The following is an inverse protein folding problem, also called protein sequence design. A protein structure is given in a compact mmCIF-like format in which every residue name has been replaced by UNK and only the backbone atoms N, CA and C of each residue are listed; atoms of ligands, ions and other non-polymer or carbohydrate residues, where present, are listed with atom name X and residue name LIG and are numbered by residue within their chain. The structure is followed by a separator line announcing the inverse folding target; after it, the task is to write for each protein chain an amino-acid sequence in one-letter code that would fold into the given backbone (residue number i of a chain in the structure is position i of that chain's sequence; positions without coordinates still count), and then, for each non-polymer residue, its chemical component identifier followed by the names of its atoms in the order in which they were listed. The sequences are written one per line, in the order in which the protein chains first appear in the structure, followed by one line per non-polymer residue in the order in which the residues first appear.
data_IF_540524240802
#
_entry.id   IF_540524240802
#
_cell.length_a   1.000
_cell.length_b   1.000
_cell.length_c   1.000
_cell.angle_alpha   90.00
_cell.angle_beta   90.00
_cell.angle_gamma   90.00
#
_symmetry.space_group_name_H-M   'P 1'
#
loop_
_entity.id
_entity.type
_entity.pdbx_description
1 polymer ?
#
# COMPACT_ATOMS: atom_id res chain seq x y z
N UNK A 1 22.93 21.56 -19.37
CA UNK A 1 21.71 20.54 -19.26
C UNK A 1 21.33 20.48 -17.73
N UNK A 2 20.51 21.74 -17.31
CA UNK A 2 20.36 22.00 -16.10
C UNK A 2 19.47 20.55 -15.52
N UNK A 3 20.21 20.20 -13.86
CA UNK A 3 20.02 19.26 -12.58
C UNK A 3 19.04 20.00 -12.04
N UNK A 4 17.67 20.75 -12.66
CA UNK A 4 16.41 21.23 -12.00
C UNK A 4 15.92 20.08 -10.95
N UNK A 5 16.15 20.30 -9.08
CA UNK A 5 15.69 19.73 -8.79
C UNK A 5 14.34 19.01 -8.89
N UNK A 6 14.27 17.90 -9.14
CA UNK A 6 13.18 16.92 -9.68
C UNK A 6 12.37 17.08 -8.28
N UNK A 7 11.57 18.49 -7.42
CA UNK A 7 10.31 18.36 -6.45
C UNK A 7 9.49 17.39 -7.01
N UNK A 8 9.36 16.19 -5.93
CA UNK A 8 8.35 15.21 -6.18
C UNK A 8 7.98 14.81 -5.11
N UNK A 9 6.29 15.11 -4.57
CA UNK A 9 6.17 14.09 -3.26
C UNK A 9 5.73 13.09 -3.24
N UNK A 10 5.16 12.15 -2.54
CA UNK A 10 5.06 10.59 -2.28
C UNK A 10 3.38 11.00 -2.72
N UNK A 11 2.16 11.69 -2.41
CA UNK A 11 1.41 11.67 -3.19
C UNK A 11 1.17 12.28 -4.52
N UNK A 12 2.16 12.92 -5.80
CA UNK A 12 3.00 13.12 -6.45
C UNK A 12 3.30 11.77 -7.13
N UNK A 13 4.02 10.80 -6.74
CA UNK A 13 4.30 9.49 -7.12
C UNK A 13 3.15 8.60 -6.69
N UNK A 14 1.91 8.63 -6.17
CA UNK A 14 0.70 8.14 -6.24
C UNK A 14 -0.66 8.03 -7.46
N UNK A 15 -0.19 9.10 -7.28
CA UNK A 15 -1.58 10.11 -8.68
C UNK A 15 -0.53 9.97 -10.12
N UNK A 16 0.72 9.30 -10.46
CA UNK A 16 1.24 9.19 -11.11
C UNK A 16 0.44 7.59 -12.07
N UNK A 17 0.28 6.93 -10.99
CA UNK A 17 0.34 5.27 -11.01
C UNK A 17 -1.25 5.17 -10.97
N UNK A 18 -1.91 5.40 -9.46
CA UNK A 18 -3.36 5.19 -9.12
C UNK A 18 -4.56 5.81 -10.61
N UNK A 19 -5.45 5.33 -10.28
CA UNK A 19 -6.40 5.57 -10.85
C UNK A 19 -7.29 7.11 -10.35
N UNK A 20 -6.81 6.72 -9.25
CA UNK A 20 -7.40 7.49 -7.52
C UNK A 20 -6.81 8.40 -7.29
N UNK A 21 -7.09 9.98 -7.80
CA UNK A 21 -6.39 10.85 -7.33
C UNK A 21 -6.29 11.26 -5.78
N UNK A 22 -5.33 11.43 -5.17
CA UNK A 22 -4.94 12.41 -4.53
C UNK A 22 -5.04 14.10 -3.92
N UNK A 23 -5.55 14.76 -3.30
CA UNK A 23 -5.32 15.82 -3.08
C UNK A 23 -4.72 16.12 -1.72
N UNK A 24 -3.18 16.64 -1.78
CA UNK A 24 -2.58 17.13 -0.93
C UNK A 24 -2.55 18.74 -0.33
N UNK A 25 -3.07 18.81 0.87
CA UNK A 25 -3.55 19.85 1.20
C UNK A 25 -1.53 20.34 2.50
N UNK A 26 -1.21 19.57 1.88
CA UNK A 26 0.38 19.91 2.26
C UNK A 26 1.27 18.85 1.72
N UNK A 27 1.89 19.62 0.79
CA UNK A 27 2.67 18.44 0.17
C UNK A 27 3.90 18.42 0.42
N UNK A 28 4.82 17.25 1.54
CA UNK A 28 5.94 17.13 1.43
C UNK A 28 6.90 17.12 0.83
N UNK A 29 8.08 17.98 -0.27
CA UNK A 29 8.13 17.69 -1.24
C UNK A 29 10.16 16.59 -0.74
N UNK A 30 10.02 15.88 -1.44
CA UNK A 30 11.43 15.11 -1.64
C UNK A 30 12.96 15.75 -2.61
N UNK A 31 13.59 16.48 -1.86
CA UNK A 31 14.17 16.91 -2.93
C UNK A 31 15.74 16.11 -3.38
N UNK A 32 16.14 16.10 -4.10
CA UNK A 32 17.76 15.58 -4.74
C UNK A 32 17.12 14.40 -5.19
N UNK A 33 15.85 13.41 -5.06
CA UNK A 33 15.67 12.03 -5.36
C UNK A 33 13.89 11.82 -5.95
N UNK A 34 13.51 10.93 -6.24
CA UNK A 34 12.22 10.37 -6.56
C UNK A 34 12.60 9.06 -5.77
N UNK A 35 11.25 9.26 -4.41
CA UNK A 35 11.20 8.47 -3.56
C UNK A 35 10.55 6.66 -4.37
N UNK A 36 11.19 5.63 -3.93
CA UNK A 36 10.77 4.53 -4.47
C UNK A 36 9.68 4.52 -4.01
N UNK A 37 8.81 3.45 -5.13
CA UNK A 37 7.24 2.55 -5.34
C UNK A 37 6.98 1.92 -3.29
N UNK A 38 7.79 1.28 -2.89
CA UNK A 38 8.42 0.64 -1.39
C UNK A 38 7.52 1.88 -0.87
N UNK A 39 8.97 3.03 -0.52
CA UNK A 39 8.87 4.00 0.45
C UNK A 39 7.30 4.75 0.10
N UNK A 40 6.80 4.92 -1.15
CA UNK A 40 5.82 5.70 -1.52
C UNK A 40 4.44 4.48 -0.46
N UNK A 41 4.44 3.44 -1.09
CA UNK A 41 3.27 2.42 -0.40
C UNK A 41 3.56 2.48 1.30
N UNK A 42 4.78 2.33 2.35
CA UNK A 42 4.63 2.45 3.10
C UNK A 42 4.12 3.77 3.51
N UNK A 43 4.56 5.03 2.87
CA UNK A 43 4.12 6.06 2.95
C UNK A 43 2.78 6.03 2.86
N UNK A 44 2.14 5.99 2.31
CA UNK A 44 0.69 5.85 2.13
C UNK A 44 -0.69 5.30 3.22
N UNK A 45 0.23 3.87 3.36
CA UNK A 45 -0.47 2.80 4.81
C UNK A 45 -0.33 3.96 6.19
N UNK A 46 0.65 4.76 6.12
CA UNK A 46 1.31 5.72 7.46
C UNK A 46 0.30 6.40 7.89
N UNK A 47 -1.16 7.16 6.24
CA UNK A 47 -1.43 8.00 6.63
C UNK A 47 -2.95 7.96 6.82
N UNK A 48 -2.87 6.36 7.04
CA UNK A 48 -4.11 6.08 7.86
C UNK A 48 -5.66 6.66 7.52
N UNK A 49 -5.44 7.18 6.18
CA UNK A 49 -6.86 7.57 5.26
C UNK A 49 -7.73 6.88 4.47
N UNK A 50 -8.76 6.43 4.02
CA UNK A 50 -9.04 5.49 3.16
C UNK A 50 -8.71 5.64 1.97
N UNK A 51 -8.98 7.08 1.11
CA UNK A 51 -8.40 7.79 0.36
C UNK A 51 -6.98 6.95 -0.45
N UNK A 52 -5.83 7.19 0.77
CA UNK A 52 -4.80 6.89 0.57
C UNK A 52 -4.45 5.32 0.53
N UNK A 53 -5.14 4.84 1.39
CA UNK A 53 -5.33 3.13 1.29
C UNK A 53 -5.66 2.50 -0.04
N UNK A 54 -7.03 3.32 -0.43
CA UNK A 54 -7.58 2.89 -1.99
C UNK A 54 -6.26 2.91 -3.34
N UNK A 55 -5.85 4.13 -3.08
CA UNK A 55 -4.88 4.47 -4.08
C UNK A 55 -3.77 3.87 -3.96
N UNK A 56 -3.11 3.35 -3.05
CA UNK A 56 -1.92 2.63 -3.07
C UNK A 56 -2.34 1.35 -3.48
N UNK A 57 -2.85 1.24 -3.53
CA UNK A 57 -3.49 -0.41 -4.21
C UNK A 57 -2.97 -0.67 -5.63
N UNK A 58 -2.73 0.37 -6.17
CA UNK A 58 -2.17 0.04 -8.03
C UNK A 58 -0.39 0.27 -7.57
N UNK A 59 -0.26 0.66 -6.68
CA UNK A 59 1.27 0.87 -6.46
C UNK A 59 2.07 -0.87 -6.45
N UNK A 60 1.13 -1.73 -5.62
CA UNK A 60 1.73 -2.72 -5.97
C UNK A 60 2.16 -3.72 -7.39
N UNK A 61 1.57 -3.02 -8.60
CA UNK A 61 1.71 -3.23 -9.77
C UNK A 61 3.64 -3.01 -10.22
N UNK A 62 4.01 -1.79 -9.45
CA UNK A 62 5.21 -1.23 -9.88
C UNK A 62 6.04 -1.53 -9.10
N UNK A 63 5.84 -2.36 -7.98
CA UNK A 63 6.90 -3.04 -6.81
C UNK A 63 8.07 -4.05 -7.76
N UNK A 64 9.14 -3.31 -7.05
CA UNK A 64 10.80 -4.05 -7.90
C UNK A 64 11.75 -4.84 -7.10
N UNK A 65 11.43 -4.10 -5.81
CA UNK A 65 12.31 -4.44 -5.29
C UNK A 65 11.87 -5.12 -3.84
N UNK A 66 11.17 -5.87 -3.60
CA UNK A 66 10.27 -6.70 -2.52
C UNK A 66 10.89 -6.94 -1.07
N UNK A 67 12.66 -6.95 -1.08
CA UNK A 67 13.14 -6.91 -0.24
C UNK A 67 13.25 -6.10 0.62
N UNK A 68 13.52 -4.52 -0.22
CA UNK A 68 13.26 -2.94 0.75
C UNK A 68 11.74 -2.85 0.94
N UNK A 69 10.64 -3.55 0.44
CA UNK A 69 9.49 -3.19 0.92
C UNK A 69 9.25 -3.43 2.27
N UNK A 70 9.87 -5.20 2.35
CA UNK A 70 10.11 -5.75 3.83
C UNK A 70 10.63 -5.04 4.89
N UNK A 71 11.68 -4.57 4.09
CA UNK A 71 12.57 -4.16 5.59
C UNK A 71 12.22 -2.54 6.24
N UNK A 72 11.34 -1.89 4.68
CA UNK A 72 10.79 -0.37 5.84
C UNK A 72 9.31 -0.82 6.48
N UNK A 73 8.41 -2.19 5.80
CA UNK A 73 7.22 -2.38 6.36
C UNK A 73 7.73 -3.19 8.04
N UNK A 74 8.56 -3.63 7.86
CA UNK A 74 9.56 -4.46 9.03
C UNK A 74 9.75 -3.29 10.24
N UNK A 75 10.64 -2.40 9.78
CA UNK A 75 10.85 -0.87 10.41
C UNK A 75 9.83 0.11 10.59
N UNK A 76 8.58 -0.06 10.52
CA UNK A 76 7.47 0.42 10.31
C UNK A 76 6.66 -0.10 10.98
N UNK A 77 6.35 -1.59 11.68
CA UNK A 77 5.53 -2.43 11.84
C UNK A 77 4.44 -3.08 11.11
N UNK A 78 4.44 -2.11 9.81
CA UNK A 78 3.48 -2.50 9.07
C UNK A 78 3.43 -3.49 7.99
N UNK A 79 4.02 -4.89 8.52
CA UNK A 79 4.45 -6.14 7.01
C UNK A 79 3.04 -6.84 6.91
N UNK A 80 2.35 -6.99 8.38
CA UNK A 80 1.00 -7.58 8.01
C UNK A 80 -0.12 -6.71 7.06
N UNK A 81 0.01 -5.44 7.49
CA UNK A 81 -1.16 -4.22 6.71
C UNK A 81 -0.61 -4.54 5.17
N UNK A 82 0.83 -4.16 4.86
CA UNK A 82 1.35 -4.52 3.66
C UNK A 82 0.65 -6.15 2.60
N UNK A 83 0.53 -7.15 3.47
CA UNK A 83 0.47 -8.29 3.00
C UNK A 83 -1.02 -8.43 3.00
N UNK A 84 -1.66 -8.14 3.41
CA UNK A 84 -3.55 -7.76 3.45
C UNK A 84 -3.45 -7.18 2.10
N UNK A 85 -2.97 -6.05 2.15
CA UNK A 85 -3.34 -4.98 1.30
C UNK A 85 -2.78 -5.70 -0.97
N UNK A 86 -1.65 -6.18 -0.07
CA UNK A 86 -1.08 -6.82 -1.23
C UNK A 86 -1.75 -7.72 -2.11
N UNK A 87 -2.80 -8.99 -0.90
CA UNK A 87 -3.49 -9.48 -1.35
C UNK A 87 -5.19 -8.81 -1.68
N UNK A 88 -5.52 -7.71 -1.07
CA UNK A 88 -6.88 -7.39 -1.89
C UNK A 88 -6.50 -6.46 -3.09
N UNK A 89 -5.03 -6.04 -3.75
CA UNK A 89 -4.67 -5.48 -4.68
C UNK A 89 -4.62 -6.80 -5.54
N UNK A 90 -4.08 -8.07 -5.44
CA UNK A 90 -4.12 -8.80 -6.25
C UNK A 90 -5.76 -9.30 -6.94
N UNK A 91 -6.88 -9.17 -6.02
CA UNK A 91 -8.09 -8.93 -6.48
C UNK A 91 -8.79 -8.01 -6.94
N UNK A 92 -8.35 -6.52 -6.75
CA UNK A 92 -9.03 -5.74 -7.13
C UNK A 92 -8.07 -4.60 -8.98
N UNK A 93 -6.87 -5.17 -8.64
CA UNK A 93 -5.88 -4.37 -9.63
C UNK A 93 -5.46 -5.28 -10.96
N UNK A 94 -5.74 -5.21 -11.73
CA UNK A 94 -4.57 -5.42 -13.11
C UNK A 94 -3.14 -5.80 -12.60
N UNK A 95 -2.37 -6.86 -13.19
CA UNK A 95 -1.45 -7.01 -13.62
C UNK A 95 -0.30 -7.07 -12.17
N UNK A 96 -0.70 -7.09 -11.17
CA UNK A 96 -0.19 -6.72 -9.60
C UNK A 96 1.09 -7.79 -9.58
N UNK A 97 2.17 -7.41 -9.61
CA UNK A 97 3.04 -8.25 -9.57
C UNK A 97 3.51 -9.64 -8.57
N UNK A 98 4.07 -10.68 -8.54
CA UNK A 98 3.61 -11.91 -7.92
C UNK A 98 4.95 -11.42 -6.42
N UNK A 99 4.59 -10.98 -5.45
CA UNK A 99 5.49 -11.27 -3.97
C UNK A 99 5.98 -12.46 -3.87
N UNK A 100 7.53 -12.45 -4.10
CA UNK A 100 8.10 -13.60 -3.52
C UNK A 100 8.02 -14.69 -2.28
N UNK A 101 8.01 -15.79 -2.13
CA UNK A 101 7.88 -16.47 -1.61
C UNK A 101 8.35 -16.26 0.22
N UNK A 102 9.83 -16.19 -0.29
CA UNK A 102 10.40 -15.54 0.98
C UNK A 102 9.77 -14.22 1.75
N UNK A 103 8.96 -13.22 1.14
CA UNK A 103 8.75 -12.18 1.79
C UNK A 103 7.52 -12.81 2.33
N UNK A 104 6.28 -13.41 1.67
CA UNK A 104 5.07 -14.16 2.27
C UNK A 104 5.20 -14.61 3.13
N UNK A 105 6.89 -15.90 3.29
CA UNK A 105 6.99 -16.61 4.88
C UNK A 105 7.33 -15.79 5.81
N UNK A 106 8.23 -14.88 5.86
CA UNK A 106 8.59 -14.09 6.67
C UNK A 106 7.38 -13.42 7.44
N UNK A 107 6.14 -12.64 6.88
CA UNK A 107 5.33 -11.78 7.08
C UNK A 107 4.40 -13.26 7.64
N UNK A 108 4.25 -14.35 7.20
CA UNK A 108 3.53 -15.63 8.75
C UNK A 108 4.27 -15.78 9.68
N UNK A 109 5.73 -15.65 9.81
CA UNK A 109 6.25 -16.04 11.00
C UNK A 109 6.02 -14.78 11.98
N UNK A 110 5.83 -13.33 11.53
CA UNK A 110 5.25 -11.93 12.31
C UNK A 110 4.15 -12.04 12.94
N UNK A 111 3.09 -13.36 12.15
CA UNK A 111 1.82 -12.91 12.96
C UNK A 111 1.33 -13.46 13.84
N UNK A 112 1.35 -12.43 14.79
CA UNK A 112 0.50 -12.67 16.37
C UNK A 112 -0.84 -12.63 16.40
N UNK A 113 -1.41 -13.59 17.49
CA UNK A 113 -2.63 -14.31 17.65
C UNK A 113 -3.69 -13.02 17.62
N UNK A 114 -3.38 -11.42 17.68
CA UNK A 114 -4.33 -10.30 17.90
C UNK A 114 -4.42 -9.78 16.43
N UNK A 115 -5.84 -8.98 16.50
CA UNK A 115 -6.24 -8.76 15.18
C UNK A 115 -5.23 -6.97 15.16
N UNK A 116 -5.31 -6.52 14.27
CA UNK A 116 -4.99 -5.55 13.92
C UNK A 116 -5.94 -4.44 13.16
N UNK A 117 -5.87 -2.98 13.42
CA UNK A 117 -6.81 -2.65 12.52
C UNK A 117 -5.37 -2.01 11.67
N UNK A 118 -6.03 -1.70 10.43
CA UNK A 118 -5.59 -1.31 9.13
C UNK A 118 -5.35 0.52 9.69
N UNK A 119 -6.91 0.73 9.34
CA UNK A 119 -7.45 2.18 10.49
C UNK A 119 -8.25 2.07 11.52
N UNK A 120 -8.16 3.14 12.19
CA UNK A 120 -8.26 2.33 13.76
C UNK A 120 -9.92 2.41 13.84
N UNK A 121 -10.89 1.57 14.51
CA UNK A 121 -12.09 1.66 13.95
C UNK A 121 -12.99 1.22 12.80
N UNK A 122 -12.27 1.03 11.79
CA UNK A 122 -12.86 0.69 10.12
C UNK A 122 -12.56 -0.58 10.45
N UNK A 123 -13.27 -1.47 9.52
CA UNK A 123 -13.40 -2.60 9.14
C UNK A 123 -14.27 -2.68 8.02
N UNK A 124 -14.22 -4.36 7.15
CA UNK A 124 -15.12 -4.45 6.18
C UNK A 124 -15.63 -6.22 6.40
N UNK A 125 -16.49 -6.07 5.87
CA UNK A 125 -16.87 -8.04 6.08
C UNK A 125 -16.62 -8.54 4.76
N UNK A 126 -16.06 -7.94 3.47
CA UNK A 126 -15.67 -8.44 2.28
C UNK A 126 -14.70 -9.06 1.95
N UNK A 127 -13.74 -8.94 2.60
CA UNK A 127 -12.28 -9.17 2.54
C UNK A 127 -11.81 -10.26 3.61
N UNK A 128 -12.95 -10.55 4.51
CA UNK A 128 -12.81 -11.79 5.96
C UNK A 128 -11.94 -12.73 5.30
N UNK A 129 -11.53 -13.69 4.41
CA UNK A 129 -10.56 -14.88 4.09
C UNK A 129 -9.06 -14.10 4.43
N UNK A 130 -8.74 -12.98 3.52
CA UNK A 130 -7.42 -12.27 3.87
C UNK A 130 -7.73 -11.47 5.17
N UNK A 131 -8.52 -11.53 5.82
CA UNK A 131 -8.60 -10.34 7.47
C UNK A 131 -8.29 -11.52 8.41
N UNK A 132 -8.87 -12.90 8.09
CA UNK A 132 -8.23 -14.01 9.51
C UNK A 132 -7.12 -14.62 9.05
N UNK A 133 -6.28 -14.83 7.69
CA UNK A 133 -5.63 -15.07 7.47
C UNK A 133 -3.83 -13.97 7.85
N UNK A 134 -4.13 -12.88 8.08
CA UNK A 134 -3.51 -11.91 8.33
C UNK A 134 -3.85 -11.21 9.46
N UNK A 135 -4.41 -11.70 10.19
CA UNK A 135 -4.94 -10.81 11.57
C UNK A 135 -5.08 -9.29 11.70
N UNK A 136 -5.64 -8.98 10.20
CA UNK A 136 -5.91 -7.74 10.07
C UNK A 136 -7.07 -7.30 9.31
N UNK A 137 -7.77 -6.03 9.93
CA UNK A 137 -8.80 -5.72 9.87
C UNK A 137 -8.48 -4.74 8.59
N UNK A 138 -9.52 -5.05 7.53
CA UNK A 138 -9.22 -4.43 6.02
C UNK A 138 -10.53 -2.71 6.42
N UNK A 139 -9.83 -2.16 5.75
CA UNK A 139 -10.82 -1.17 5.89
C UNK A 139 -11.81 -0.29 4.72
N UNK A 140 -11.74 -1.69 3.75
CA UNK A 140 -12.19 -1.29 2.30
C UNK A 140 -12.98 -1.86 2.35
N UNK A 141 -14.65 -1.75 1.50
CA UNK A 141 -15.22 -2.52 1.13
C UNK A 141 -15.47 -2.24 -0.30
N UNK A 142 -15.68 -3.49 -1.10
CA UNK A 142 -15.99 -3.44 -2.71
C UNK A 142 -16.45 -2.75 -3.53
N UNK A 143 -17.06 -2.06 -3.16
CA UNK A 143 -17.89 -1.00 -3.84
C UNK A 143 -16.78 0.72 -3.79
N UNK A 144 -15.50 0.62 -2.91
CA UNK A 144 -14.98 1.71 -2.65
C UNK A 144 -13.73 1.32 -3.95
N UNK A 145 -14.16 0.03 -4.22
CA UNK A 145 -12.67 -0.52 -5.33
C UNK A 145 -13.48 -0.13 -6.97
N UNK A 146 -14.31 0.39 -6.81
CA UNK A 146 -15.39 0.34 -8.49
C UNK A 146 -14.50 1.05 -9.59
N UNK A 147 -13.44 2.34 -9.15
CA UNK A 147 -12.86 2.80 -10.09
C UNK A 147 -11.96 1.72 -10.62
N UNK A 148 -11.21 0.60 -9.81
CA UNK A 148 -10.15 -0.20 -10.33
C UNK A 148 -10.91 -1.08 -11.31
N UNK A 149 -12.46 -1.17 -11.37
CA UNK A 149 -12.74 -2.44 -12.60
C UNK A 149 -12.76 -1.90 -13.66
N UNK A 150 -12.09 -0.14 -14.26
CA UNK A 150 -12.32 0.76 -15.25
C UNK A 150 -11.02 0.52 -16.37
N UNK A 151 -9.72 0.34 -15.24
CA UNK A 151 -8.49 0.21 -15.47
C UNK A 151 -7.86 -1.21 -15.61
#
# INVERSE_FOLDING_TARGET
MDNLHKRISYTQRINEISPIKLASSNPYYIYGRIPSIEETLIYAIKQKEVRYIIASLALFKKVKYWALLYKLAKKEGLVREVVALYEVSKIVVKKVKRMPKRFYNLALQKKSDSYIYIIKGLNSSDFKEIEKKWKVYIPLNREDLGDYKHD
#
